data_IF_945326482730
#
_entry.id   IF_945326482730
#
_cell.length_a   1.000
_cell.length_b   1.000
_cell.length_c   1.000
_cell.angle_alpha   90.00
_cell.angle_beta   90.00
_cell.angle_gamma   90.00
#
_symmetry.space_group_name_H-M   'P 1'
#
loop_
_entity.id
_entity.type
_entity.pdbx_description
1 polymer ?
#
# COMPACT_ATOMS: atom_id res chain seq x y z
N UNK A 1 8.71 6.39 -31.40
CA UNK A 1 10.01 6.22 -30.26
C UNK A 1 9.74 7.68 -29.87
N UNK A 2 9.61 7.67 -28.27
CA UNK A 2 9.55 8.83 -27.12
C UNK A 2 10.79 9.65 -27.83
N UNK A 3 12.22 8.93 -28.03
CA UNK A 3 13.31 9.77 -27.78
C UNK A 3 13.10 10.50 -29.76
N UNK A 4 12.58 10.01 -30.56
CA UNK A 4 12.38 10.22 -31.97
C UNK A 4 11.34 11.35 -31.72
N UNK A 5 10.50 11.88 -31.53
CA UNK A 5 9.18 12.40 -31.21
C UNK A 5 9.74 13.64 -30.26
N UNK A 6 10.77 13.67 -29.59
CA UNK A 6 11.25 14.78 -28.46
C UNK A 6 12.56 14.86 -28.83
N UNK A 7 13.45 14.27 -29.69
CA UNK A 7 14.52 14.55 -30.86
C UNK A 7 15.36 14.60 -30.00
N UNK A 8 15.54 14.04 -28.84
CA UNK A 8 16.87 13.85 -27.34
C UNK A 8 17.02 12.65 -26.89
N UNK A 9 18.20 12.56 -27.16
CA UNK A 9 18.46 10.70 -26.32
C UNK A 9 18.28 10.65 -25.16
N UNK A 10 17.09 10.01 -24.63
CA UNK A 10 16.34 9.56 -23.54
C UNK A 10 17.84 8.58 -22.32
N UNK A 11 18.86 8.76 -22.66
CA UNK A 11 20.10 7.33 -22.58
C UNK A 11 20.34 7.70 -20.91
N UNK A 12 20.65 8.91 -20.68
CA UNK A 12 20.85 10.00 -19.50
C UNK A 12 19.40 9.59 -18.39
N UNK A 13 18.88 9.74 -19.25
CA UNK A 13 17.19 9.38 -18.11
C UNK A 13 16.37 8.87 -18.20
N UNK A 14 16.92 7.32 -18.93
CA UNK A 14 16.49 6.17 -18.76
C UNK A 14 16.22 5.75 -17.20
N UNK A 15 16.91 5.56 -16.06
CA UNK A 15 16.77 5.37 -15.10
C UNK A 15 15.96 5.89 -14.19
N UNK A 16 15.57 7.31 -14.40
CA UNK A 16 14.82 7.97 -13.85
C UNK A 16 13.73 8.13 -14.36
N UNK A 17 13.39 7.39 -15.72
CA UNK A 17 11.97 6.98 -16.45
C UNK A 17 11.66 5.71 -15.94
N UNK A 18 12.52 4.54 -15.76
CA UNK A 18 12.12 3.30 -15.37
C UNK A 18 11.33 3.53 -13.93
N UNK A 19 11.91 4.80 -13.15
CA UNK A 19 11.74 4.60 -11.77
C UNK A 19 10.39 5.11 -11.82
N UNK A 20 10.11 6.09 -12.42
CA UNK A 20 8.82 7.09 -12.64
C UNK A 20 7.60 6.07 -13.02
N UNK A 21 8.08 5.16 -14.05
CA UNK A 21 7.41 4.48 -14.23
C UNK A 21 6.94 3.22 -13.59
N UNK A 22 7.75 2.59 -12.91
CA UNK A 22 7.51 1.99 -11.73
C UNK A 22 6.44 2.51 -10.19
N UNK A 23 6.71 3.73 -10.15
CA UNK A 23 5.57 4.17 -9.25
C UNK A 23 4.15 4.66 -10.11
N UNK A 24 4.54 4.79 -11.25
CA UNK A 24 2.86 5.19 -11.99
C UNK A 24 1.89 3.36 -12.03
N UNK A 25 2.57 2.68 -12.26
CA UNK A 25 2.06 1.66 -12.17
C UNK A 25 1.33 0.70 -10.96
N UNK A 26 2.81 1.40 -9.89
CA UNK A 26 2.44 0.75 -8.66
C UNK A 26 0.76 1.75 -7.77
N UNK A 27 0.91 2.63 -8.20
CA UNK A 27 -0.32 3.79 -8.07
C UNK A 27 -1.79 3.19 -8.78
N UNK A 28 -1.25 2.47 -9.83
CA UNK A 28 -2.77 2.45 -10.74
C UNK A 28 -2.53 1.23 -10.49
N UNK A 29 -2.32 0.23 -9.58
CA UNK A 29 -2.60 -1.22 -9.10
C UNK A 29 -3.91 -0.72 -7.93
N UNK A 30 -4.54 -1.46 -8.36
CA UNK A 30 -5.98 -1.64 -7.37
C UNK A 30 -6.06 -2.44 -6.19
N UNK A 31 -6.60 -2.35 -4.84
CA UNK A 31 -6.41 -3.23 -3.67
C UNK A 31 -7.17 -4.61 -4.48
N UNK A 32 -6.26 -5.56 -3.89
CA UNK A 32 -6.75 -7.01 -4.01
C UNK A 32 -7.76 -7.30 -3.00
N UNK A 33 -9.60 -7.46 -3.61
CA UNK A 33 -10.29 -7.83 -2.55
C UNK A 33 -10.29 -9.46 -2.61
N UNK A 34 -10.01 -9.63 -1.04
CA UNK A 34 -9.65 -10.84 -0.93
C UNK A 34 -11.23 -11.91 0.17
N UNK A 35 -12.08 -10.76 0.54
CA UNK A 35 -13.57 -10.78 1.20
C UNK A 35 -14.25 -9.33 0.75
N UNK A 36 -15.74 -9.27 0.87
CA UNK A 36 -16.02 -8.36 0.84
C UNK A 36 -15.77 -7.59 1.93
N UNK A 37 -15.29 -7.49 3.18
CA UNK A 37 -14.99 -6.63 4.49
C UNK A 37 -13.29 -6.42 4.08
N UNK A 38 -12.67 -7.46 3.32
CA UNK A 38 -10.86 -7.06 3.71
C UNK A 38 -10.46 -6.99 2.56
N UNK A 39 -9.41 -5.76 1.94
CA UNK A 39 -9.14 -5.51 1.15
C UNK A 39 -7.22 -5.98 1.38
N UNK A 40 -6.46 -6.10 0.58
CA UNK A 40 -4.98 -6.67 0.84
C UNK A 40 -4.42 -5.49 -0.29
N UNK A 41 -3.78 -4.64 -0.11
CA UNK A 41 -2.75 -3.42 -0.77
C UNK A 41 -1.98 -3.37 -0.50
N UNK A 42 -0.87 -2.47 -1.08
CA UNK A 42 0.28 -1.95 -0.65
C UNK A 42 0.48 -0.76 -0.09
N UNK A 43 1.67 0.09 0.31
CA UNK A 43 1.26 1.40 0.84
C UNK A 43 0.76 2.26 -0.20
N UNK A 44 1.03 1.75 -1.38
CA UNK A 44 -0.05 3.11 -2.72
C UNK A 44 -1.27 2.87 -2.34
N UNK A 45 -1.46 1.88 -2.31
CA UNK A 45 -3.02 1.76 -1.97
C UNK A 45 -3.37 2.12 -0.17
N UNK A 46 -2.94 2.06 0.73
CA UNK A 46 -2.70 2.95 2.01
C UNK A 46 -2.72 4.44 1.80
N UNK A 47 -2.29 4.84 0.97
CA UNK A 47 -2.24 6.36 0.66
C UNK A 47 -2.77 6.68 -0.06
N UNK A 48 -3.74 6.63 -0.63
CA UNK A 48 -5.24 6.39 -1.41
C UNK A 48 -6.53 6.70 -0.80
N UNK A 49 -6.48 8.35 0.11
CA UNK A 49 -7.42 8.24 0.76
C UNK A 49 -8.89 8.51 -0.03
N UNK A 50 -8.98 8.70 -1.41
CA UNK A 50 -10.43 8.93 -1.99
C UNK A 50 -10.63 7.26 -2.24
N UNK A 51 -10.09 6.53 -2.63
CA UNK A 51 -10.31 4.94 -3.16
C UNK A 51 -10.44 4.43 -1.51
N UNK A 52 -9.81 4.58 -0.68
CA UNK A 52 -10.41 3.99 0.45
C UNK A 52 -11.80 4.47 1.12
N UNK A 53 -11.96 5.69 0.82
CA UNK A 53 -13.48 6.40 1.22
C UNK A 53 -14.61 5.58 0.25
N UNK A 54 -13.87 5.46 -1.03
CA UNK A 54 -14.94 4.77 -1.91
C UNK A 54 -15.34 3.09 -1.76
N UNK A 55 -14.33 2.69 -1.32
CA UNK A 55 -14.18 1.22 -0.94
C UNK A 55 -14.54 1.40 0.70
N UNK A 56 -14.92 2.21 1.51
CA UNK A 56 -16.01 2.55 2.35
C UNK A 56 -14.86 1.68 3.91
N UNK A 57 -13.72 2.36 3.46
CA UNK A 57 -12.49 1.18 4.30
C UNK A 57 -12.63 2.18 5.60
N UNK A 58 -13.21 1.55 6.94
CA UNK A 58 -13.32 1.93 7.89
C UNK A 58 -11.77 1.77 9.00
N UNK A 59 -11.00 0.67 8.96
CA UNK A 59 -10.01 0.28 9.72
C UNK A 59 -8.71 0.06 9.01
N UNK A 60 -7.78 0.01 8.87
CA UNK A 60 -6.50 -0.21 8.81
C UNK A 60 -5.36 -1.04 9.25
N UNK A 61 -4.81 -2.53 8.88
CA UNK A 61 -3.85 -3.06 9.55
C UNK A 61 -2.32 -2.39 8.73
N UNK A 62 -1.23 -1.92 8.82
CA UNK A 62 -0.43 -1.79 8.53
C UNK A 62 0.96 -2.52 9.63
N UNK A 63 1.22 -3.88 8.48
CA UNK A 63 2.06 -4.37 9.09
C UNK A 63 3.50 -4.70 8.37
N UNK A 64 3.99 -3.23 8.86
CA UNK A 64 5.32 -2.66 7.98
C UNK A 64 6.18 -1.90 9.38
N UNK A 65 7.21 -1.96 8.98
CA UNK A 65 7.91 -1.09 9.99
C UNK A 65 8.62 0.66 9.74
N UNK A 66 8.32 0.71 8.21
CA UNK A 66 9.11 1.64 7.32
C UNK A 66 8.26 2.66 6.69
N UNK A 67 7.18 1.92 6.80
CA UNK A 67 5.69 2.74 6.67
C UNK A 67 5.12 3.70 7.43
N UNK A 68 4.91 4.85 8.10
CA UNK A 68 4.41 5.34 8.87
C UNK A 68 2.41 5.40 8.15
N UNK A 69 1.75 5.49 9.05
CA UNK A 69 0.14 5.84 9.05
C UNK A 69 -0.54 6.93 8.06
N UNK A 70 -0.44 6.38 6.90
CA UNK A 70 -0.98 8.18 5.77
C UNK A 70 -1.91 9.08 6.50
N UNK A 71 -2.62 8.74 7.28
CA UNK A 71 -3.74 9.56 7.53
C UNK A 71 -4.14 9.46 9.16
N UNK A 72 -4.88 10.61 9.78
CA UNK A 72 -4.81 10.50 11.32
C UNK A 72 -5.54 9.16 11.94
N UNK A 73 -5.80 9.15 13.28
CA UNK A 73 -6.93 8.41 13.81
C UNK A 73 -8.18 8.56 13.98
N UNK A 74 -8.35 9.90 13.14
CA UNK A 74 -9.63 10.60 13.42
C UNK A 74 -10.45 10.13 12.71
N UNK A 75 -9.31 9.92 11.48
CA UNK A 75 -10.34 9.10 9.87
C UNK A 75 -10.44 7.65 9.74
N UNK A 76 -9.28 7.15 10.30
CA UNK A 76 -9.15 5.44 10.36
C UNK A 76 -8.89 4.51 11.68
N UNK A 77 -9.64 3.45 12.09
CA UNK A 77 -8.99 2.77 13.17
C UNK A 77 -7.76 2.28 12.20
N UNK A 78 -6.33 2.19 13.52
CA UNK A 78 -4.91 1.60 12.86
C UNK A 78 -4.79 0.59 14.10
N UNK A 79 -4.26 -0.76 13.57
CA UNK A 79 -3.15 -1.67 14.17
C UNK A 79 -2.12 -1.53 13.20
N UNK A 80 -1.40 -1.50 14.06
CA UNK A 80 0.46 -1.89 13.30
C UNK A 80 0.51 -2.78 13.92
N UNK A 81 1.48 -3.36 13.23
CA UNK A 81 2.21 -4.88 12.98
C UNK A 81 3.84 -4.20 13.08
N UNK A 82 4.69 -3.47 13.57
CA UNK A 82 5.91 -3.26 13.07
C UNK A 82 6.97 -4.13 13.03
N UNK A 83 7.14 -4.71 11.49
CA UNK A 83 8.14 -5.75 11.81
C UNK A 83 8.97 -5.40 9.94
N UNK A 84 10.23 -6.06 10.09
CA UNK A 84 11.00 -6.26 8.76
C UNK A 84 10.37 -7.07 7.77
N UNK A 85 10.55 -6.86 6.35
CA UNK A 85 10.15 -7.89 5.23
C UNK A 85 11.22 -8.78 5.20
N UNK A 86 11.71 -9.87 6.75
CA UNK A 86 12.78 -10.46 6.48
C UNK A 86 12.56 -11.80 7.23
N UNK A 87 12.80 -13.05 7.25
CA UNK A 87 12.76 -14.01 7.28
C UNK A 87 12.65 -14.22 8.86
N UNK A 88 13.32 -13.59 9.73
CA UNK A 88 12.86 -13.46 10.90
C UNK A 88 12.10 -12.89 11.74
N UNK A 89 10.77 -11.82 10.85
CA UNK A 89 9.71 -11.18 10.94
C UNK A 89 8.89 -12.72 12.23
N UNK A 90 8.67 -12.19 13.27
CA UNK A 90 7.43 -13.45 13.93
C UNK A 90 5.89 -12.76 13.70
N UNK A 91 5.81 -13.19 12.80
CA UNK A 91 4.28 -13.08 12.46
C UNK A 91 3.03 -13.91 13.20
N UNK A 92 3.69 -14.92 13.71
CA UNK A 92 2.68 -15.31 14.50
C UNK A 92 2.05 -15.29 15.70
N UNK A 93 3.18 -14.31 16.63
CA UNK A 93 2.70 -13.66 17.83
C UNK A 93 1.48 -12.50 17.37
N UNK A 94 1.28 -11.96 16.46
CA UNK A 94 0.32 -11.13 16.23
C UNK A 94 -1.34 -11.54 15.72
N UNK A 95 -1.13 -13.10 15.39
CA UNK A 95 -2.13 -13.78 14.67
C UNK A 95 -3.41 -13.51 15.18
N UNK A 96 -4.02 -13.74 16.06
CA UNK A 96 -5.45 -13.58 17.23
C UNK A 96 -5.18 -12.33 17.28
N UNK A 97 -4.55 -11.19 17.36
CA UNK A 97 -4.90 -9.99 17.30
C UNK A 97 -5.02 -9.04 16.06
N UNK A 98 -4.56 -9.77 15.05
CA UNK A 98 -5.45 -9.04 13.24
C UNK A 98 -6.45 -9.79 13.36
N UNK A 99 -6.46 -10.73 13.62
CA UNK A 99 -7.62 -11.36 13.21
C UNK A 99 -8.82 -11.24 13.78
N UNK A 100 -8.57 -10.74 14.78
CA UNK A 100 -9.81 -9.94 15.75
C UNK A 100 -10.00 -8.59 15.47
N UNK A 101 -8.99 -7.66 14.73
CA UNK A 101 -9.20 -6.73 14.49
C UNK A 101 -9.80 -6.46 13.29
N UNK A 102 -9.79 -7.91 12.06
CA UNK A 102 -10.16 -7.70 10.69
C UNK A 102 -11.97 -8.25 10.66
N UNK A 103 -12.23 -8.54 12.59
CA UNK A 103 -13.21 -9.31 12.65
C UNK A 103 -14.22 -8.05 13.17
N UNK A 104 -13.63 -6.94 13.71
CA UNK A 104 -13.99 -6.25 14.28
C UNK A 104 -14.87 -4.68 13.38
N UNK A 105 -14.30 -4.81 12.06
CA UNK A 105 -13.96 -4.21 11.07
C UNK A 105 -15.64 -4.61 9.92
N UNK A 106 -15.97 -6.36 10.29
CA UNK A 106 -16.84 -6.41 9.76
C UNK A 106 -18.46 -5.85 9.38
#
# INVERSE_FOLDING_TARGET
>A
MLEKEMGISLKEQRQFIADQVLLIYGQMDAASVIFDHLLLGSSFNASNGVELQQNNVTHIINVTREVDNFFPSSRFTYKNVRVFDDEKADLLTHWEDTHRFINEAR
#
